data_IF_243540799650
#
_entry.id   IF_243540799650
#
_cell.length_a   1.000
_cell.length_b   1.000
_cell.length_c   1.000
_cell.angle_alpha   90.00
_cell.angle_beta   90.00
_cell.angle_gamma   90.00
#
_symmetry.space_group_name_H-M   'P 1'
#
loop_
_entity.id
_entity.type
_entity.pdbx_description
1 polymer ?
#
# COMPACT_ATOMS: atom_id res chain seq x y z
N UNK A 1 -0.19 10.41 -14.98
CA UNK A 1 1.36 10.21 -14.63
C UNK A 1 1.20 9.37 -13.11
N UNK A 2 2.14 8.60 -13.10
CA UNK A 2 2.04 7.37 -11.71
C UNK A 2 2.57 8.15 -10.72
N UNK A 3 2.09 7.55 -9.78
CA UNK A 3 2.24 8.68 -8.56
C UNK A 3 3.07 7.55 -8.06
N UNK A 4 4.38 8.20 -7.04
CA UNK A 4 5.35 7.12 -6.57
C UNK A 4 6.33 8.24 -5.94
N UNK A 5 6.85 7.21 -4.90
CA UNK A 5 8.05 7.59 -3.73
C UNK A 5 8.62 6.62 -3.22
N UNK A 6 9.69 7.60 -2.92
CA UNK A 6 11.13 6.38 -2.79
C UNK A 6 10.89 6.19 -1.59
N UNK A 7 10.51 5.51 -0.35
CA UNK A 7 10.82 5.27 0.62
C UNK A 7 11.81 4.39 1.67
N UNK A 8 11.92 4.41 2.60
CA UNK A 8 13.13 3.80 3.27
C UNK A 8 11.73 2.62 4.01
N UNK A 9 12.06 0.97 4.65
CA UNK A 9 11.45 0.47 4.72
C UNK A 9 11.72 0.45 6.40
N UNK A 10 10.96 0.21 7.64
CA UNK A 10 11.61 0.75 9.03
C UNK A 10 11.53 -0.50 9.11
N UNK A 11 11.62 -0.18 10.39
CA UNK A 11 11.90 -1.41 11.66
C UNK A 11 10.06 -2.01 11.59
N UNK A 12 10.61 -3.55 11.71
CA UNK A 12 9.30 -4.41 11.86
C UNK A 12 9.16 -4.63 10.28
N UNK A 13 9.44 -4.15 9.04
CA UNK A 13 9.12 -4.50 7.53
C UNK A 13 8.22 -3.73 7.42
N UNK A 14 8.00 -2.09 8.15
CA UNK A 14 7.25 -1.46 7.73
C UNK A 14 7.43 -0.23 6.34
N UNK A 15 6.22 -0.32 5.64
CA UNK A 15 6.55 0.58 4.62
C UNK A 15 5.89 1.94 4.47
N UNK A 16 5.84 2.44 4.94
CA UNK A 16 4.97 3.92 5.01
C UNK A 16 4.45 4.75 3.65
N UNK A 17 3.27 4.59 3.67
CA UNK A 17 2.22 5.06 2.27
C UNK A 17 2.84 6.13 2.20
N UNK A 18 3.04 6.97 1.34
CA UNK A 18 3.42 8.92 1.29
C UNK A 18 2.25 9.21 0.96
N UNK A 19 2.04 10.26 1.57
CA UNK A 19 1.01 11.27 1.56
C UNK A 19 0.21 11.44 -0.03
N UNK A 20 1.30 11.18 -1.05
CA UNK A 20 0.85 11.89 -2.36
C UNK A 20 -0.10 10.47 -2.47
N UNK A 21 0.35 9.14 -2.24
CA UNK A 21 -0.22 7.38 -2.29
C UNK A 21 -1.57 7.88 -2.03
N UNK A 22 -1.97 8.23 -0.28
CA UNK A 22 -3.10 7.87 0.05
C UNK A 22 -4.12 9.06 -0.09
N UNK A 23 -3.64 10.27 -0.88
CA UNK A 23 -4.70 10.69 -1.14
C UNK A 23 -5.55 9.92 -2.55
N UNK A 24 -4.90 9.49 -2.91
CA UNK A 24 -5.73 8.01 -4.15
C UNK A 24 -6.04 6.89 -3.48
N UNK A 25 -5.32 6.19 -2.51
CA UNK A 25 -5.50 5.00 -1.81
C UNK A 25 -5.34 5.27 -0.51
N UNK A 26 -7.48 5.38 -0.47
CA UNK A 26 -7.84 5.96 0.70
C UNK A 26 -7.89 4.87 2.21
N UNK A 27 -6.49 4.69 2.72
CA UNK A 27 -6.02 4.02 4.07
C UNK A 27 -6.42 4.39 5.06
N UNK A 28 -6.83 4.55 6.32
CA UNK A 28 -6.69 4.76 7.66
C UNK A 28 -5.90 3.81 8.75
N UNK A 29 -5.72 4.27 9.61
CA UNK A 29 -5.17 3.59 10.91
C UNK A 29 -6.51 2.53 11.35
N UNK A 30 -5.75 1.20 11.55
CA UNK A 30 -7.01 0.52 11.68
C UNK A 30 -7.78 -0.28 10.54
N UNK A 31 -7.51 0.33 9.09
CA UNK A 31 -7.95 -0.68 7.96
C UNK A 31 -7.07 -1.27 7.67
N UNK A 32 -8.08 -2.64 6.95
CA UNK A 32 -7.53 -4.27 7.23
C UNK A 32 -6.78 -3.87 5.67
N UNK A 33 -5.90 -4.39 5.00
CA UNK A 33 -5.52 -4.83 3.55
C UNK A 33 -5.02 -5.91 3.44
N UNK A 34 -5.01 -6.06 1.95
CA UNK A 34 -4.36 -7.34 1.94
C UNK A 34 -3.07 -7.41 0.84
N UNK A 35 -2.14 -7.87 1.38
CA UNK A 35 -0.65 -7.61 0.99
C UNK A 35 -0.48 -9.08 -0.29
N UNK A 36 -0.35 -8.51 -1.64
CA UNK A 36 -0.05 -9.77 -2.57
C UNK A 36 1.11 -9.84 -3.43
N UNK A 37 1.67 -10.72 -3.47
CA UNK A 37 3.05 -10.46 -3.94
C UNK A 37 2.55 -10.49 -5.52
N UNK A 38 3.03 -10.43 -6.81
CA UNK A 38 3.02 -10.20 -8.25
C UNK A 38 4.16 -10.70 -8.69
N UNK A 39 4.19 -12.19 -8.90
CA UNK A 39 5.46 -12.32 -9.77
C UNK A 39 5.80 -12.09 -10.94
N UNK A 40 4.36 -11.79 -11.91
CA UNK A 40 4.42 -11.13 -13.30
C UNK A 40 5.16 -9.77 -12.88
N UNK A 41 4.57 -8.86 -12.53
CA UNK A 41 5.55 -7.37 -11.61
C UNK A 41 6.72 -7.28 -11.11
N UNK A 42 6.92 -8.68 -10.33
CA UNK A 42 8.02 -8.71 -9.25
C UNK A 42 8.14 -7.71 -8.55
N UNK A 43 6.25 -7.28 -8.24
CA UNK A 43 6.35 -6.50 -7.05
C UNK A 43 4.67 -6.80 -6.00
N UNK A 44 5.07 -5.77 -4.83
CA UNK A 44 4.13 -6.23 -3.80
C UNK A 44 2.84 -5.40 -4.13
N UNK A 45 1.81 -6.02 -3.80
CA UNK A 45 0.12 -5.06 -4.32
C UNK A 45 -0.27 -4.97 -3.02
N UNK A 46 -0.90 -3.85 -2.50
CA UNK A 46 -1.55 -3.73 -1.45
C UNK A 46 -3.08 -2.94 -1.84
N UNK A 47 -4.18 -4.27 -1.25
CA UNK A 47 -5.57 -3.41 -2.07
C UNK A 47 -6.32 -3.91 -0.28
N UNK A 48 -7.17 -2.92 -0.40
CA UNK A 48 -8.03 -2.60 0.59
C UNK A 48 -9.26 -3.85 0.88
N UNK A 49 -8.97 -4.20 1.97
CA UNK A 49 -9.94 -5.48 2.32
C UNK A 49 -11.51 -5.08 2.04
N UNK A 50 -11.55 -3.78 2.25
CA UNK A 50 -13.02 -3.50 2.70
C UNK A 50 -13.58 -3.18 1.07
N UNK A 51 -14.43 -4.40 0.98
CA UNK A 51 -15.56 -4.63 -0.40
C UNK A 51 -16.28 -6.07 0.52
N UNK A 52 -16.89 -5.68 1.71
CA UNK A 52 -18.56 -6.26 2.09
C UNK A 52 -19.43 -5.14 2.20
N UNK A 53 -20.12 -4.56 0.88
CA UNK A 53 -21.65 -3.80 1.38
C UNK A 53 -21.85 -3.93 -0.28
#
# INVERSE_FOLDING_TARGET
>A
MATEDIVKVSRNYQVTIPARIRQKFQVKEGDLVKVVYDEKENAVKIIPANKQS
#
